data_IF_920459990865
#
_entry.id   IF_920459990865
#
_cell.length_a   1.000
_cell.length_b   1.000
_cell.length_c   1.000
_cell.angle_alpha   90.00
_cell.angle_beta   90.00
_cell.angle_gamma   90.00
#
_symmetry.space_group_name_H-M   'P 1'
#
loop_
_entity.id
_entity.type
_entity.pdbx_description
1 polymer ?
#
# COMPACT_ATOMS: atom_id res chain seq x y z
N UNK A 1 3.24 -12.58 1.25
CA UNK A 1 2.49 -11.79 0.63
C UNK A 1 2.97 -10.83 -0.12
N UNK A 2 2.43 -10.42 -1.31
CA UNK A 2 3.25 -9.08 -2.08
C UNK A 2 1.89 -8.63 -2.36
N UNK A 3 2.14 -7.06 -2.55
CA UNK A 3 1.30 -6.17 -2.64
C UNK A 3 1.92 -5.09 -3.09
N UNK A 4 1.33 -4.81 -4.59
CA UNK A 4 2.14 -3.90 -5.31
C UNK A 4 0.77 -2.66 -5.72
N UNK A 5 1.31 -1.51 -6.13
CA UNK A 5 0.95 -0.06 -6.59
C UNK A 5 1.40 0.14 -8.02
N UNK A 6 0.54 0.28 -8.98
CA UNK A 6 0.12 0.74 -10.09
C UNK A 6 -0.42 1.79 -10.28
N UNK A 7 0.33 2.41 -11.56
CA UNK A 7 0.22 3.73 -12.04
C UNK A 7 -0.22 4.05 -13.52
N UNK A 8 -1.08 4.23 -14.12
CA UNK A 8 -1.09 3.98 -15.82
C UNK A 8 -0.98 2.60 -16.05
N UNK A 9 -0.78 1.62 -15.55
CA UNK A 9 -0.63 0.24 -16.11
C UNK A 9 0.98 -0.29 -15.93
N UNK A 10 1.65 0.91 -14.88
CA UNK A 10 3.04 0.13 -14.50
C UNK A 10 2.98 0.30 -13.24
N UNK A 11 3.87 -0.64 -12.47
CA UNK A 11 4.05 -1.48 -11.07
C UNK A 11 4.89 0.00 -10.88
N UNK A 12 4.75 1.12 -9.63
CA UNK A 12 5.38 2.09 -9.22
C UNK A 12 6.03 1.61 -8.16
N UNK A 13 5.35 0.70 -7.14
CA UNK A 13 6.18 0.24 -6.07
C UNK A 13 5.57 -1.03 -5.97
N UNK A 14 6.28 -1.79 -5.00
CA UNK A 14 5.47 -3.13 -4.34
C UNK A 14 6.68 -3.50 -3.41
N UNK A 15 5.93 -4.61 -2.31
CA UNK A 15 6.74 -4.76 -0.76
C UNK A 15 6.18 -6.79 -1.19
N UNK A 16 7.32 -6.87 -1.30
CA UNK A 16 6.93 -9.04 -0.95
C UNK A 16 7.87 -9.22 0.03
N UNK A 17 6.51 -9.47 1.09
CA UNK A 17 7.15 -9.64 2.96
C UNK A 17 7.66 -10.84 3.05
N UNK A 18 7.15 -12.01 2.36
CA UNK A 18 7.94 -13.43 2.12
C UNK A 18 9.28 -13.40 1.27
N UNK A 19 9.49 -12.56 0.58
CA UNK A 19 10.90 -12.78 0.11
C UNK A 19 12.11 -11.92 0.61
N UNK A 20 11.20 -10.81 1.21
CA UNK A 20 12.18 -9.00 1.45
C UNK A 20 12.45 -8.44 0.52
N UNK A 21 11.88 -8.41 -0.46
CA UNK A 21 12.36 -7.78 -1.50
C UNK A 21 10.81 -6.56 -1.74
N UNK A 22 11.35 -5.18 -2.44
CA UNK A 22 10.75 -4.18 -2.83
C UNK A 22 11.43 -3.55 -3.55
N UNK A 23 10.67 -2.49 -4.01
CA UNK A 23 11.15 -1.14 -4.58
C UNK A 23 10.96 0.32 -4.16
N UNK A 24 12.31 0.33 -3.62
CA UNK A 24 12.87 1.79 -2.84
C UNK A 24 13.11 2.79 -3.49
N UNK A 25 12.84 3.71 -4.36
CA UNK A 25 12.87 4.74 -5.24
C UNK A 25 13.17 6.11 -4.90
N UNK A 26 14.44 6.61 -4.52
CA UNK A 26 14.80 7.64 -4.18
C UNK A 26 14.78 8.56 -4.96
N UNK A 27 14.15 8.76 -6.43
CA UNK A 27 13.29 9.61 -6.94
C UNK A 27 12.33 9.71 -6.61
N UNK A 28 11.34 8.24 -5.81
CA UNK A 28 10.07 8.77 -5.10
C UNK A 28 10.19 9.78 -3.98
N UNK A 29 11.17 9.85 -3.27
CA UNK A 29 11.19 10.60 -2.34
C UNK A 29 11.12 11.93 -2.34
N UNK A 30 11.78 12.09 -3.71
CA UNK A 30 12.77 13.72 -3.35
C UNK A 30 10.95 14.36 -4.22
N UNK A 31 10.30 13.81 -5.52
CA UNK A 31 9.14 14.03 -6.08
C UNK A 31 7.74 14.12 -4.91
N UNK A 32 8.01 13.22 -4.22
CA UNK A 32 6.67 13.35 -3.03
C UNK A 32 5.90 12.24 -3.45
N UNK A 33 6.20 11.39 -4.61
CA UNK A 33 5.79 10.07 -4.55
C UNK A 33 5.67 9.04 -3.61
N UNK A 34 6.53 8.75 -2.76
CA UNK A 34 6.76 8.27 -2.29
C UNK A 34 5.24 8.60 -0.78
N UNK A 35 5.38 9.72 -0.66
CA UNK A 35 4.28 10.10 0.08
C UNK A 35 2.60 9.94 -0.20
N UNK A 36 2.38 9.58 -1.69
CA UNK A 36 1.46 9.77 -1.86
C UNK A 36 1.09 7.91 -1.88
N UNK A 37 2.17 7.15 -2.34
CA UNK A 37 2.01 6.18 -1.85
C UNK A 37 1.54 5.40 -0.25
N UNK A 38 2.50 6.08 0.30
CA UNK A 38 2.27 6.07 2.25
C UNK A 38 0.67 5.96 2.34
N UNK A 39 0.30 7.44 1.93
CA UNK A 39 -0.96 7.89 1.79
C UNK A 39 -2.15 6.74 1.53
N UNK A 40 -1.75 6.05 0.27
CA UNK A 40 -2.60 5.62 -0.25
C UNK A 40 -2.86 4.30 0.30
N UNK A 41 -1.64 3.65 1.12
CA UNK A 41 -1.51 2.61 1.53
C UNK A 41 -2.72 2.76 3.16
N UNK A 42 -2.31 3.90 3.75
CA UNK A 42 -2.82 4.05 5.29
C UNK A 42 -4.19 4.05 5.50
N UNK A 43 -5.39 5.02 4.15
CA UNK A 43 -6.37 4.77 3.76
C UNK A 43 -6.99 3.27 2.93
N UNK A 44 -6.11 2.64 2.83
CA UNK A 44 -6.51 1.26 2.59
C UNK A 44 -6.65 0.32 3.58
N UNK A 45 -5.35 0.31 4.18
CA UNK A 45 -5.17 -0.36 5.74
C UNK A 45 -6.75 0.33 6.69
N UNK A 46 -7.05 1.54 6.65
CA UNK A 46 -8.42 2.45 7.57
C UNK A 46 -9.36 1.46 7.20
N UNK A 47 -9.81 1.37 5.63
CA UNK A 47 -10.64 1.18 4.89
C UNK A 47 -10.79 -0.37 5.91
N UNK A 48 -9.92 -1.17 5.26
CA UNK A 48 -9.94 -3.13 5.35
C UNK A 48 -10.28 -3.03 7.41
N UNK A 49 -9.69 -2.47 7.71
CA UNK A 49 -9.98 -2.44 9.68
C UNK A 49 -11.73 -1.62 9.58
N UNK A 50 -11.96 -1.00 9.14
CA UNK A 50 -13.34 -1.07 9.06
C UNK A 50 -14.09 -1.82 8.78
N UNK A 51 -14.41 -2.33 7.52
CA UNK A 51 -14.55 -3.27 7.28
C UNK A 51 -14.74 -4.38 8.27
N UNK A 52 -14.04 -4.96 8.84
CA UNK A 52 -13.40 -5.79 9.43
C UNK A 52 -14.21 -5.74 11.17
N UNK A 53 -14.32 -4.69 11.40
CA UNK A 53 -15.10 -3.84 12.71
C UNK A 53 -16.80 -4.18 12.06
N UNK A 54 -17.54 -3.97 11.13
CA UNK A 54 -18.57 -4.18 10.91
C UNK A 54 -19.31 -5.62 10.57
N UNK A 55 -18.00 -6.52 10.36
CA UNK A 55 -18.28 -7.60 10.17
C UNK A 55 -18.24 -8.53 11.92
N UNK A 56 -17.54 -7.88 12.73
CA UNK A 56 -17.19 -8.24 14.15
C UNK A 56 -18.68 -8.38 15.03
N UNK A 57 -19.48 -6.76 14.59
CA UNK A 57 -20.41 -5.75 15.03
C UNK A 57 -21.92 -6.98 14.96
N UNK A 58 -21.86 -8.10 14.08
CA UNK A 58 -22.72 -8.76 13.46
C UNK A 58 -23.41 -10.50 14.30
N UNK A 59 -22.29 -10.92 15.05
CA UNK A 59 -22.50 -11.92 16.02
C UNK A 59 -22.62 -11.44 17.28
#
# INVERSE_FOLDING_TARGET
>A
MKVSIELNGETIWYRDEEKGEGMASVGYIKDGTQQKIITALDAALSQAKAEALCWNNRN
#
